data_IF_945982009110
#
_entry.id   IF_945982009110
#
_cell.length_a   1.000
_cell.length_b   1.000
_cell.length_c   1.000
_cell.angle_alpha   90.00
_cell.angle_beta   90.00
_cell.angle_gamma   90.00
#
_symmetry.space_group_name_H-M   'P 1'
#
loop_
_entity.id
_entity.type
_entity.pdbx_description
1 polymer ?
#
# COMPACT_ATOMS: atom_id res chain seq x y z
N UNK A 1 28.82 -16.66 19.10
CA UNK A 1 28.81 -16.64 18.01
C UNK A 1 28.18 -17.86 17.78
N UNK A 2 27.00 -18.58 17.44
CA UNK A 2 26.88 -19.48 16.71
C UNK A 2 27.47 -19.69 15.70
N UNK A 3 27.65 -21.03 15.37
CA UNK A 3 28.95 -21.51 14.10
C UNK A 3 27.57 -21.61 13.19
N UNK A 4 28.40 -21.14 11.44
CA UNK A 4 27.61 -21.49 10.75
C UNK A 4 27.56 -22.84 9.92
N UNK A 5 26.34 -22.69 9.91
CA UNK A 5 25.73 -23.74 9.11
C UNK A 5 25.41 -23.62 7.43
N UNK A 6 24.95 -24.85 7.07
CA UNK A 6 24.89 -24.53 5.18
C UNK A 6 23.73 -25.31 5.21
N UNK A 7 22.86 -24.92 4.33
CA UNK A 7 21.55 -25.55 4.30
C UNK A 7 21.11 -25.68 3.03
N UNK A 8 21.35 -27.18 2.05
CA UNK A 8 20.97 -26.87 0.66
C UNK A 8 19.38 -27.56 0.86
N UNK A 9 18.88 -26.48 0.36
CA UNK A 9 17.29 -26.57 0.34
C UNK A 9 16.71 -27.12 -1.33
N UNK A 10 16.73 -28.10 -1.78
CA UNK A 10 16.38 -28.40 -3.43
C UNK A 10 17.61 -28.47 -3.89
N UNK A 11 17.79 -27.49 -5.26
CA UNK A 11 18.85 -26.71 -6.09
C UNK A 11 19.73 -25.66 -5.38
N UNK A 12 19.11 -24.67 -4.57
CA UNK A 12 19.65 -24.03 -3.62
C UNK A 12 20.41 -23.91 -2.39
N UNK A 13 21.33 -23.20 -2.37
CA UNK A 13 22.49 -23.28 -1.16
C UNK A 13 22.07 -21.94 0.10
N UNK A 14 22.05 -22.02 1.12
CA UNK A 14 22.19 -20.88 2.20
C UNK A 14 23.26 -21.35 3.18
N UNK A 15 23.73 -20.08 3.63
CA UNK A 15 24.70 -20.33 4.46
C UNK A 15 24.05 -19.62 6.00
N UNK A 16 23.95 -19.64 7.17
CA UNK A 16 22.95 -19.01 8.13
C UNK A 16 23.70 -19.65 9.72
N UNK A 17 23.46 -18.97 10.70
CA UNK A 17 23.75 -19.63 11.89
C UNK A 17 22.36 -20.33 12.54
N UNK A 18 22.53 -21.29 12.81
CA UNK A 18 21.84 -22.37 13.46
C UNK A 18 21.16 -21.01 14.85
N UNK A 19 21.43 -20.01 15.39
CA UNK A 19 20.60 -19.20 16.49
C UNK A 19 19.51 -18.58 15.58
N UNK A 20 20.17 -18.06 14.33
CA UNK A 20 18.81 -17.50 13.52
C UNK A 20 18.03 -17.99 12.75
N UNK A 21 17.94 -19.61 12.58
CA UNK A 21 16.80 -20.60 12.23
C UNK A 21 16.26 -20.64 13.43
N UNK A 22 17.03 -21.13 14.43
CA UNK A 22 15.75 -21.29 15.45
C UNK A 22 15.36 -20.56 16.52
N UNK A 23 15.47 -18.74 16.01
CA UNK A 23 14.65 -17.88 16.73
C UNK A 23 13.32 -17.99 16.47
N UNK A 24 12.70 -18.32 14.99
CA UNK A 24 11.13 -17.74 14.46
C UNK A 24 10.39 -19.25 13.83
N UNK A 25 11.67 -20.44 13.86
CA UNK A 25 11.11 -21.62 13.10
C UNK A 25 11.07 -22.85 14.30
N UNK A 26 10.15 -23.30 14.41
CA UNK A 26 9.68 -24.51 15.25
C UNK A 26 10.20 -26.09 14.87
N UNK A 27 10.08 -25.91 13.51
CA UNK A 27 11.42 -26.91 12.52
C UNK A 27 12.18 -27.08 12.74
N UNK A 28 13.26 -25.85 12.72
CA UNK A 28 14.56 -25.46 12.82
C UNK A 28 15.12 -25.83 14.73
N UNK A 29 14.03 -25.46 15.89
CA UNK A 29 14.45 -25.36 17.13
C UNK A 29 14.53 -26.95 16.99
N UNK A 30 13.53 -28.00 16.37
CA UNK A 30 13.38 -29.57 17.18
C UNK A 30 14.54 -29.92 16.10
N UNK A 31 14.54 -29.45 14.31
CA UNK A 31 16.14 -30.31 13.82
C UNK A 31 16.87 -29.85 14.70
N UNK A 32 17.77 -28.93 15.47
CA UNK A 32 19.02 -28.80 15.75
C UNK A 32 18.70 -28.67 17.80
N UNK A 33 17.74 -29.52 18.35
CA UNK A 33 17.60 -29.57 19.28
C UNK A 33 18.15 -30.53 20.37
N UNK A 34 19.14 -31.60 19.23
CA UNK A 34 19.79 -32.73 19.76
C UNK A 34 19.31 -34.38 20.02
N UNK A 35 17.88 -34.23 19.54
CA UNK A 35 16.76 -34.79 19.70
C UNK A 35 16.86 -35.67 18.41
N UNK A 36 17.51 -35.46 17.77
CA UNK A 36 17.51 -36.46 16.03
C UNK A 36 18.94 -36.23 15.39
N UNK A 37 19.26 -37.43 15.15
CA UNK A 37 20.67 -37.45 14.03
C UNK A 37 20.57 -36.52 12.91
N UNK A 38 20.92 -35.35 13.51
CA UNK A 38 21.13 -34.48 11.72
C UNK A 38 21.72 -35.28 10.87
N UNK A 39 21.49 -35.94 9.76
CA UNK A 39 21.97 -36.53 8.62
C UNK A 39 22.64 -35.52 7.73
N UNK A 40 23.98 -35.28 7.79
CA UNK A 40 24.61 -34.36 7.21
C UNK A 40 25.36 -34.70 5.38
N UNK A 41 25.64 -34.32 4.28
CA UNK A 41 26.00 -34.72 3.40
C UNK A 41 27.46 -34.58 3.73
N UNK A 42 28.37 -35.02 2.63
CA UNK A 42 30.07 -35.02 2.40
C UNK A 42 30.25 -33.98 2.65
N UNK A 43 29.98 -33.07 2.37
CA UNK A 43 30.19 -31.59 2.27
C UNK A 43 29.87 -30.74 4.11
N UNK A 44 29.08 -31.26 4.53
CA UNK A 44 28.79 -30.93 6.33
C UNK A 44 27.46 -30.16 5.85
N UNK A 45 27.13 -30.21 4.75
CA UNK A 45 25.64 -29.37 4.66
C UNK A 45 24.89 -30.09 4.72
N UNK A 46 23.63 -29.52 5.53
CA UNK A 46 22.21 -30.10 5.68
C UNK A 46 21.21 -30.09 4.52
N UNK A 47 20.83 -31.39 3.60
CA UNK A 47 19.92 -31.53 2.95
C UNK A 47 18.48 -31.44 3.04
N UNK A 48 17.62 -30.51 2.67
CA UNK A 48 15.77 -30.31 2.76
C UNK A 48 15.10 -30.51 1.58
N UNK A 49 14.22 -30.99 1.17
CA UNK A 49 13.90 -31.75 -0.22
C UNK A 49 12.68 -30.37 -0.01
N UNK A 50 12.92 -29.41 -0.42
CA UNK A 50 11.62 -28.24 -0.28
C UNK A 50 12.36 -27.49 -1.66
N UNK A 51 10.88 -26.30 -1.87
CA UNK A 51 11.23 -25.82 -3.09
C UNK A 51 12.17 -24.25 -2.15
N UNK A 52 13.73 -24.34 -2.76
CA UNK A 52 14.96 -23.11 -2.50
C UNK A 52 14.05 -21.60 -2.64
N UNK A 53 13.73 -21.55 -3.79
CA UNK A 53 13.17 -20.29 -4.45
C UNK A 53 11.93 -19.62 -3.35
N UNK A 54 11.05 -20.29 -2.84
CA UNK A 54 10.48 -19.85 -1.48
C UNK A 54 10.90 -19.37 -0.41
N UNK A 55 11.59 -20.87 -0.46
CA UNK A 55 12.65 -20.49 1.35
C UNK A 55 13.44 -19.42 1.06
N UNK A 56 13.73 -19.03 -0.12
CA UNK A 56 14.49 -17.73 0.47
C UNK A 56 14.03 -16.07 1.20
N UNK A 57 12.78 -16.24 1.10
CA UNK A 57 11.86 -15.75 1.42
C UNK A 57 11.61 -15.69 2.98
N UNK A 58 11.25 -17.38 3.29
CA UNK A 58 11.20 -17.81 4.55
C UNK A 58 12.52 -17.30 5.58
N UNK A 59 13.46 -17.74 5.23
CA UNK A 59 14.71 -17.22 5.70
C UNK A 59 14.71 -15.80 5.88
N UNK A 60 14.63 -14.82 4.98
CA UNK A 60 14.52 -13.52 5.00
C UNK A 60 13.48 -12.94 6.29
N UNK A 61 12.80 -13.53 6.18
CA UNK A 61 11.58 -13.42 7.39
C UNK A 61 12.30 -14.02 9.22
N UNK A 62 12.86 -15.01 9.05
CA UNK A 62 13.68 -15.58 9.93
C UNK A 62 14.22 -14.91 10.59
N UNK A 63 15.72 -14.06 9.17
CA UNK A 63 16.35 -13.10 10.06
C UNK A 63 16.02 -11.91 10.53
N UNK A 64 15.43 -11.47 10.26
CA UNK A 64 14.73 -9.93 10.72
C UNK A 64 13.03 -9.45 11.27
N UNK A 65 12.95 -10.34 10.80
CA UNK A 65 11.12 -10.91 11.10
C UNK A 65 10.06 -9.48 9.62
N UNK A 66 11.01 -9.74 9.10
CA UNK A 66 10.73 -8.93 7.81
C UNK A 66 9.58 -9.90 6.99
N UNK A 67 8.17 -9.11 7.17
CA UNK A 67 7.40 -10.16 5.81
C UNK A 67 7.48 -9.26 4.68
N UNK A 68 7.23 -11.12 3.78
CA UNK A 68 7.68 -10.91 1.82
C UNK A 68 6.54 -9.93 1.72
N UNK A 69 6.57 -9.07 1.06
CA UNK A 69 6.42 -7.54 0.21
C UNK A 69 6.26 -7.78 -1.28
N UNK A 70 5.52 -8.97 -1.90
CA UNK A 70 5.61 -8.97 -2.93
C UNK A 70 4.82 -8.03 -4.50
N UNK A 71 5.64 -6.82 -4.37
CA UNK A 71 4.06 -6.06 -4.91
C UNK A 71 5.06 -5.29 -6.21
N UNK A 72 4.46 -5.66 -7.54
CA UNK A 72 4.60 -4.63 -8.83
C UNK A 72 4.06 -3.58 -8.71
N UNK A 73 4.70 -2.15 -8.41
CA UNK A 73 3.63 -0.77 -8.65
C UNK A 73 3.81 -0.39 -9.90
N UNK A 74 3.63 -1.21 -11.25
CA UNK A 74 3.59 -0.81 -12.82
C UNK A 74 2.23 -1.26 -12.70
N UNK A 75 2.41 -2.94 -12.56
CA UNK A 75 1.29 -4.03 -12.79
C UNK A 75 -0.32 -3.05 -11.49
N UNK A 76 0.35 -2.45 -10.54
CA UNK A 76 -0.27 -2.86 -9.58
C UNK A 76 -0.98 -4.04 -8.60
N UNK A 77 -0.27 -5.05 -8.82
CA UNK A 77 -0.17 -6.38 -8.54
C UNK A 77 0.50 -6.89 -7.23
N UNK A 78 -0.01 -8.09 -6.62
CA UNK A 78 0.30 -8.77 -5.61
C UNK A 78 1.19 -10.02 -6.25
N UNK A 79 2.06 -10.64 -6.04
CA UNK A 79 2.49 -11.75 -6.12
C UNK A 79 1.89 -13.16 -5.91
N UNK A 80 0.62 -12.96 -5.83
CA UNK A 80 0.42 -13.98 -5.44
C UNK A 80 0.35 -15.70 -5.56
N UNK A 81 1.32 -15.97 -6.72
CA UNK A 81 1.66 -17.67 -6.88
C UNK A 81 3.03 -17.98 -5.74
N UNK A 82 3.72 -16.63 -5.48
CA UNK A 82 4.55 -16.82 -4.77
C UNK A 82 4.52 -16.42 -3.39
N UNK A 83 3.27 -16.00 -3.05
CA UNK A 83 2.64 -15.89 -1.35
C UNK A 83 2.15 -17.62 -1.36
N UNK A 84 2.32 -18.07 -2.06
CA UNK A 84 1.46 -18.90 -2.28
C UNK A 84 2.22 -20.09 -1.88
N UNK A 85 3.74 -20.34 -3.10
CA UNK A 85 4.52 -21.10 -2.51
C UNK A 85 5.54 -20.64 -1.01
N UNK A 86 5.56 -19.51 -0.66
CA UNK A 86 5.79 -18.65 0.82
C UNK A 86 5.04 -19.64 1.68
N UNK A 87 3.91 -19.46 1.40
CA UNK A 87 2.84 -20.04 2.52
C UNK A 87 3.08 -21.83 2.81
N UNK A 88 3.54 -22.66 1.77
CA UNK A 88 3.52 -23.60 1.56
C UNK A 88 4.44 -24.38 2.62
N UNK A 89 6.11 -23.43 2.32
CA UNK A 89 7.69 -23.57 2.76
C UNK A 89 7.43 -22.91 4.29
N UNK A 90 6.73 -21.77 4.84
CA UNK A 90 5.84 -21.37 6.33
C UNK A 90 5.27 -22.77 6.82
N UNK A 91 4.52 -23.27 6.28
CA UNK A 91 4.00 -24.12 7.00
C UNK A 91 4.73 -25.56 7.59
N UNK A 92 5.80 -25.26 6.47
CA UNK A 92 7.06 -26.68 6.76
C UNK A 92 7.79 -26.18 7.60
N UNK A 93 8.02 -25.21 7.34
CA UNK A 93 9.62 -24.64 8.26
C UNK A 93 8.42 -23.89 9.67
N UNK A 94 7.34 -24.08 9.98
CA UNK A 94 7.09 -24.15 11.76
C UNK A 94 6.98 -22.25 11.64
N UNK A 95 6.86 -21.47 11.09
CA UNK A 95 6.68 -19.94 10.86
C UNK A 95 5.79 -19.35 11.11
N UNK A 96 5.15 -19.62 12.66
CA UNK A 96 3.93 -19.04 13.02
C UNK A 96 3.20 -17.98 12.35
N UNK A 97 3.58 -16.45 12.89
CA UNK A 97 3.26 -15.61 12.76
C UNK A 97 3.61 -15.18 11.12
N UNK A 98 4.41 -16.13 10.10
CA UNK A 98 5.12 -16.01 8.76
C UNK A 98 3.47 -16.53 8.11
N UNK A 99 3.15 -17.64 8.71
CA UNK A 99 1.77 -18.09 8.28
C UNK A 99 0.79 -17.52 8.41
N UNK A 100 0.49 -16.85 9.16
CA UNK A 100 -1.05 -15.95 10.04
C UNK A 100 -0.44 -14.48 9.07
N UNK A 101 0.75 -14.20 8.42
CA UNK A 101 0.61 -13.40 7.34
C UNK A 101 0.42 -13.42 6.41
N UNK A 102 0.47 -14.35 5.82
CA UNK A 102 0.00 -14.98 4.22
C UNK A 102 -1.67 -15.63 4.48
N UNK A 103 -2.05 -16.40 5.53
CA UNK A 103 -3.09 -16.93 5.74
C UNK A 103 -4.36 -15.73 5.48
N UNK A 104 -4.22 -14.98 6.44
CA UNK A 104 -5.31 -13.89 6.47
C UNK A 104 -4.77 -12.55 5.03
N UNK A 105 -4.01 -13.03 4.65
CA UNK A 105 -3.43 -11.84 3.12
C UNK A 105 -3.14 -10.85 3.85
N UNK A 106 -2.38 -10.38 4.38
CA UNK A 106 -2.17 -9.25 5.70
C UNK A 106 -0.65 -8.53 4.79
N UNK A 107 -0.56 -8.77 3.69
CA UNK A 107 0.44 -8.59 2.53
C UNK A 107 -0.66 -7.67 1.75
N UNK A 108 -2.01 -7.59 1.66
CA UNK A 108 -2.84 -6.16 1.23
C UNK A 108 -2.96 -5.06 2.16
N UNK A 109 -2.74 -5.24 3.17
CA UNK A 109 -2.62 -4.02 3.82
C UNK A 109 -1.38 -3.23 4.02
N UNK A 110 -0.11 -4.20 3.63
CA UNK A 110 1.09 -3.56 3.54
C UNK A 110 1.02 -2.40 1.90
N UNK A 111 0.49 -1.78 1.72
CA UNK A 111 0.05 -1.34 0.33
C UNK A 111 -1.10 -0.47 0.49
N UNK A 112 -0.97 0.64 -0.15
CA UNK A 112 -1.74 1.73 0.76
C UNK A 112 -1.71 2.67 -1.03
N UNK A 113 -3.12 3.74 -1.21
CA UNK A 113 -3.00 4.05 -2.18
C UNK A 113 -3.72 5.86 -1.70
N UNK A 114 -3.10 7.14 -1.80
CA UNK A 114 -3.39 8.03 -1.14
C UNK A 114 -3.54 8.48 -2.23
N UNK A 115 -5.37 9.22 -2.58
CA UNK A 115 -6.22 9.39 -4.13
C UNK A 115 -6.28 11.11 -3.01
N UNK A 116 -5.50 11.91 -4.41
CA UNK A 116 -6.01 13.43 -3.94
C UNK A 116 -6.64 13.90 -5.16
N UNK A 117 -7.08 14.59 -4.83
CA UNK A 117 -8.06 15.39 -5.85
C UNK A 117 -7.53 16.81 -6.14
N UNK A 118 -7.76 17.53 -7.47
CA UNK A 118 -7.49 18.66 -7.91
C UNK A 118 -8.40 19.64 -8.68
N UNK A 119 -9.20 20.68 -8.42
CA UNK A 119 -10.02 20.84 -9.42
C UNK A 119 -9.45 22.12 -10.10
N UNK A 120 -9.08 21.42 -11.39
CA UNK A 120 -8.73 22.89 -12.33
C UNK A 120 -10.06 23.52 -13.02
N UNK A 121 -9.85 24.79 -13.44
CA UNK A 121 -10.81 25.20 -14.71
C UNK A 121 -10.36 24.94 -15.54
N UNK A 122 -11.28 24.50 -16.70
CA UNK A 122 -10.91 24.10 -18.35
C UNK A 122 -10.14 25.03 -19.07
N UNK A 123 -10.48 26.43 -18.35
CA UNK A 123 -9.05 27.35 -19.14
C UNK A 123 -7.74 27.51 -19.20
N UNK A 124 -7.50 26.71 -17.66
CA UNK A 124 -5.88 26.78 -16.71
C UNK A 124 -5.06 25.70 -17.70
N UNK A 125 -5.82 24.70 -18.97
CA UNK A 125 -4.91 23.16 -19.03
C UNK A 125 -4.57 24.04 -20.65
N UNK A 126 -4.68 25.00 -20.43
CA UNK A 126 -3.94 25.18 -22.15
C UNK A 126 -2.37 25.14 -22.63
N UNK A 127 -1.19 24.95 -21.25
CA UNK A 127 -0.15 24.75 -21.33
C UNK A 127 0.09 23.47 -21.12
N UNK A 128 0.42 22.57 -22.17
CA UNK A 128 0.70 21.64 -22.27
C UNK A 128 2.62 20.99 -22.16
N UNK A 129 3.29 21.38 -21.20
CA UNK A 129 4.85 21.45 -20.92
C UNK A 129 5.16 19.65 -21.11
N UNK A 130 4.93 19.10 -22.46
CA UNK A 130 5.04 17.62 -22.70
C UNK A 130 6.33 17.03 -22.02
N UNK A 131 7.15 17.56 -20.86
CA UNK A 131 8.47 16.96 -20.48
C UNK A 131 8.32 16.47 -18.97
N UNK A 132 7.99 15.09 -18.56
CA UNK A 132 7.93 14.67 -17.57
C UNK A 132 7.05 13.67 -17.33
N UNK A 133 7.73 12.58 -17.18
CA UNK A 133 7.23 11.12 -16.87
C UNK A 133 6.37 11.13 -15.18
N UNK A 134 5.25 11.82 -15.52
CA UNK A 134 4.43 12.12 -14.44
C UNK A 134 3.64 10.88 -13.95
N UNK A 135 3.05 10.67 -12.86
CA UNK A 135 2.33 9.17 -12.40
C UNK A 135 0.60 9.19 -13.35
N UNK A 136 0.63 8.45 -13.23
CA UNK A 136 -1.03 8.05 -13.79
C UNK A 136 -2.18 9.24 -13.55
N UNK A 137 -2.15 10.25 -14.00
CA UNK A 137 -3.27 10.93 -13.71
C UNK A 137 -4.41 11.30 -14.42
N UNK A 138 -5.50 10.42 -13.98
CA UNK A 138 -6.62 10.56 -14.14
C UNK A 138 -7.39 11.80 -14.18
N UNK A 139 -7.80 12.24 -15.82
CA UNK A 139 -8.49 13.43 -16.06
C UNK A 139 -9.96 13.23 -15.94
N UNK A 140 -10.62 13.14 -15.25
CA UNK A 140 -12.33 13.45 -14.89
C UNK A 140 -12.92 14.43 -15.43
N UNK A 141 -14.12 14.71 -16.54
CA UNK A 141 -14.77 16.27 -16.31
C UNK A 141 -15.77 15.76 -15.34
N UNK A 142 -15.73 17.06 -14.75
CA UNK A 142 -17.41 16.82 -14.10
C UNK A 142 -17.71 18.05 -13.87
N UNK A 143 -19.03 18.29 -14.07
CA UNK A 143 -20.34 19.43 -13.95
C UNK A 143 -19.98 19.52 -12.67
N UNK A 144 -20.10 21.07 -11.83
CA UNK A 144 -20.15 21.54 -10.38
C UNK A 144 -21.22 22.19 -10.82
N UNK A 145 -21.86 22.61 -9.53
CA UNK A 145 -23.06 23.74 -9.38
C UNK A 145 -22.26 25.05 -8.43
N UNK A 146 -21.80 26.17 -9.42
CA UNK A 146 -22.04 27.39 -8.96
C UNK A 146 -23.04 28.37 -8.53
N UNK A 147 -23.21 29.48 -7.53
CA UNK A 147 -24.09 30.42 -7.34
C UNK A 147 -23.49 31.60 -7.73
N UNK A 148 -23.85 32.43 -8.60
CA UNK A 148 -23.64 33.49 -9.75
C UNK A 148 -24.81 34.71 -9.14
N UNK A 149 -24.16 35.82 -8.48
CA UNK A 149 -25.12 37.16 -8.36
C UNK A 149 -25.34 37.63 -9.42
N UNK A 150 -27.02 37.58 -9.31
CA UNK A 150 -28.09 38.50 -9.60
C UNK A 150 -28.26 40.18 -9.54
N UNK A 151 -28.02 40.37 -10.42
CA UNK A 151 -28.16 41.74 -10.46
C UNK A 151 -29.67 42.75 -10.25
N UNK A 152 -30.28 42.81 -9.08
CA UNK A 152 -31.46 43.36 -8.90
C UNK A 152 -32.36 44.21 -9.89
N UNK A 153 -31.74 44.63 -10.92
CA UNK A 153 -31.66 45.40 -12.00
C UNK A 153 -31.62 44.80 -13.35
N UNK A 154 -31.35 43.59 -13.73
CA UNK A 154 -31.07 42.76 -14.21
C UNK A 154 -29.76 43.33 -15.57
N UNK A 155 -29.04 44.23 -14.78
CA UNK A 155 -27.81 44.44 -15.70
C UNK A 155 -26.48 43.23 -15.48
N UNK A 156 -26.62 43.03 -17.45
CA UNK A 156 -25.18 41.78 -17.42
C UNK A 156 -24.50 42.19 -17.18
N UNK A 157 -22.97 43.22 -17.34
CA UNK A 157 -22.50 43.82 -16.87
C UNK A 157 -21.71 43.88 -15.17
N UNK A 158 -23.27 43.24 -13.98
CA UNK A 158 -22.97 43.42 -13.13
C UNK A 158 -22.85 41.66 -12.62
N UNK A 159 -23.16 40.79 -13.76
CA UNK A 159 -23.41 39.58 -13.19
C UNK A 159 -22.66 38.48 -12.65
N UNK A 160 -22.50 38.19 -11.67
CA UNK A 160 -21.65 37.43 -10.97
C UNK A 160 -20.71 38.24 -10.30
N UNK A 161 -20.48 39.68 -10.57
CA UNK A 161 -19.51 40.47 -9.41
C UNK A 161 -21.03 42.11 -8.42
N UNK A 162 -21.30 41.15 -7.48
CA UNK A 162 -22.14 41.91 -6.55
C UNK A 162 -21.79 43.76 -6.08
N UNK A 163 -19.87 43.66 -6.12
CA UNK A 163 -19.68 44.96 -5.57
C UNK A 163 -20.18 46.01 -7.46
N UNK A 164 -19.58 45.48 -8.13
CA UNK A 164 -20.47 46.18 -9.37
C UNK A 164 -21.84 46.46 -9.42
N UNK A 165 -22.62 46.60 -8.15
CA UNK A 165 -24.14 47.17 -8.09
C UNK A 165 -23.79 48.61 -7.44
N UNK A 166 -23.73 49.50 -7.85
CA UNK A 166 -23.67 51.07 -7.28
C UNK A 166 -25.15 51.15 -6.63
N UNK A 167 -25.17 52.46 -6.52
CA UNK A 167 -26.02 53.07 -5.60
C UNK A 167 -28.02 52.49 -5.86
N UNK A 168 -27.64 52.57 -7.31
CA UNK A 168 -29.31 52.18 -8.19
C UNK A 168 -29.68 50.76 -7.47
N UNK A 169 -28.86 50.25 -7.79
CA UNK A 169 -29.41 48.57 -7.60
C UNK A 169 -28.91 48.29 -5.99
N UNK A 170 -28.62 49.06 -5.28
CA UNK A 170 -29.06 48.79 -3.55
C UNK A 170 -30.65 49.31 -3.65
N UNK A 171 -30.67 50.13 -3.90
CA UNK A 171 -32.12 50.75 -3.94
C UNK A 171 -33.22 49.77 -4.60
N UNK A 172 -32.63 48.73 -5.62
CA UNK A 172 -34.03 47.93 -6.36
C UNK A 172 -33.67 47.05 -5.34
N UNK A 173 -32.80 46.30 -4.34
CA UNK A 173 -32.80 45.46 -3.65
C UNK A 173 -33.57 45.82 -2.38
N UNK A 174 -33.56 46.50 -1.82
CA UNK A 174 -33.90 47.39 -0.93
C UNK A 174 -33.15 46.50 0.38
N UNK A 175 -34.44 45.98 1.33
CA UNK A 175 -34.28 45.20 2.40
C UNK A 175 -34.15 43.37 1.77
N UNK A 176 -34.16 43.07 1.11
CA UNK A 176 -34.43 42.22 0.45
C UNK A 176 -32.55 41.34 0.35
N UNK A 177 -32.73 39.95 0.50
CA UNK A 177 -31.21 39.17 1.08
C UNK A 177 -30.88 39.11 -0.79
N UNK A 178 -29.62 39.38 -1.21
CA UNK A 178 -29.41 39.55 -2.80
C UNK A 178 -29.56 37.84 -3.17
N UNK A 179 -30.22 38.30 -4.78
CA UNK A 179 -30.43 36.81 -5.74
C UNK A 179 -28.84 36.27 -6.27
N UNK A 180 -28.73 35.05 -6.04
CA UNK A 180 -27.78 34.02 -6.71
C UNK A 180 -28.89 32.94 -7.43
N UNK A 181 -28.30 32.97 -9.13
CA UNK A 181 -28.24 31.67 -9.86
C UNK A 181 -27.62 30.91 -10.24
N UNK A 182 -28.11 29.61 -9.96
CA UNK A 182 -26.86 28.28 -9.97
C UNK A 182 -26.79 28.64 -11.21
N UNK A 183 -25.98 27.86 -12.02
CA UNK A 183 -24.93 27.96 -13.12
C UNK A 183 -23.90 26.30 -12.82
N UNK A 184 -24.34 25.80 -13.72
CA UNK A 184 -23.55 24.80 -14.24
C UNK A 184 -21.91 25.09 -14.89
N UNK A 185 -21.12 24.89 -14.15
CA UNK A 185 -19.75 25.40 -14.50
C UNK A 185 -18.97 23.62 -14.64
N UNK A 186 -18.30 23.54 -15.95
CA UNK A 186 -17.87 21.85 -16.48
C UNK A 186 -15.96 22.80 -15.62
N UNK A 187 -15.32 21.66 -14.54
CA UNK A 187 -14.34 21.76 -14.15
C UNK A 187 -13.48 20.47 -14.43
N UNK A 188 -12.47 20.37 -14.54
CA UNK A 188 -10.95 19.18 -14.73
C UNK A 188 -10.81 18.37 -13.10
N UNK A 189 -11.46 17.50 -12.87
CA UNK A 189 -10.81 16.81 -11.67
C UNK A 189 -9.80 16.30 -11.95
N UNK A 190 -8.54 16.40 -11.54
CA UNK A 190 -7.34 15.90 -11.60
C UNK A 190 -7.39 15.00 -10.39
N UNK A 191 -7.39 13.45 -10.81
CA UNK A 191 -6.97 12.51 -9.44
C UNK A 191 -5.83 11.96 -9.71
N UNK A 192 -4.66 12.59 -8.73
CA UNK A 192 -3.43 12.22 -8.29
C UNK A 192 -3.39 10.85 -7.06
N UNK A 193 -3.08 9.93 -8.02
CA UNK A 193 -3.06 8.23 -6.85
C UNK A 193 -1.67 8.16 -6.56
N UNK A 194 -1.14 8.35 -4.88
CA UNK A 194 0.15 8.23 -4.68
C UNK A 194 -0.15 6.89 -3.54
N UNK A 195 1.34 6.00 -3.81
CA UNK A 195 1.79 5.03 -3.21
C UNK A 195 2.21 5.18 -2.58
N UNK A 196 1.90 4.56 -1.21
CA UNK A 196 2.92 4.37 -0.09
C UNK A 196 2.69 3.31 0.58
N UNK A 197 3.58 2.79 1.25
CA UNK A 197 3.88 1.11 2.10
C UNK A 197 3.58 1.57 3.33
N UNK A 198 2.52 0.92 4.33
CA UNK A 198 2.45 0.43 4.81
C UNK A 198 3.21 -0.22 6.39
N UNK A 199 4.53 0.07 6.71
CA UNK A 199 5.34 -0.29 7.48
C UNK A 199 4.71 -0.93 8.64
N UNK A 200 4.53 -0.97 9.30
CA UNK A 200 3.81 -1.30 10.28
C UNK A 200 2.84 -2.80 10.20
N UNK A 201 2.79 -3.16 8.95
CA UNK A 201 2.04 -4.45 8.55
C UNK A 201 3.51 -5.27 7.81
N UNK A 202 4.79 -4.84 7.61
CA UNK A 202 5.34 -5.72 7.02
C UNK A 202 6.41 -6.29 7.74
N UNK A 203 6.16 -5.93 9.20
CA UNK A 203 7.52 -6.96 10.49
C UNK A 203 6.55 -7.09 11.53
N UNK A 204 7.12 -8.18 11.91
CA UNK A 204 6.37 -9.27 12.48
C UNK A 204 5.96 -8.26 14.04
N UNK A 205 6.90 -7.44 14.24
CA UNK A 205 7.20 -6.61 15.58
C UNK A 205 6.14 -5.11 15.27
N UNK A 206 5.51 -5.04 14.03
CA UNK A 206 5.25 -3.54 13.79
C UNK A 206 4.28 -3.49 14.28
N UNK A 207 3.59 -2.51 14.44
CA UNK A 207 2.12 -2.12 15.58
C UNK A 207 1.00 -2.66 14.92
N UNK A 208 0.97 -2.17 13.91
CA UNK A 208 -0.40 -2.50 13.11
C UNK A 208 -0.57 -4.42 13.15
N UNK A 209 0.42 -4.95 12.84
CA UNK A 209 0.31 -6.43 13.33
C UNK A 209 0.19 -7.01 14.18
N UNK A 210 1.25 -6.32 15.01
CA UNK A 210 1.02 -6.95 16.76
C UNK A 210 -0.02 -7.00 17.32
N UNK A 211 -1.02 -6.11 16.65
CA UNK A 211 -2.29 -5.36 17.48
C UNK A 211 -3.34 -6.31 17.31
N UNK A 212 -3.01 -6.48 15.84
CA UNK A 212 -3.82 -7.58 15.06
C UNK A 212 -3.98 -9.30 15.21
N UNK A 213 -2.46 -9.90 15.55
CA UNK A 213 -2.32 -10.83 16.67
C UNK A 213 -2.77 -11.21 17.81
N UNK A 214 -2.96 -9.65 18.60
CA UNK A 214 -3.30 -9.71 20.20
C UNK A 214 -5.08 -9.99 19.97
N UNK A 215 -5.71 -9.48 18.95
CA UNK A 215 -7.11 -9.72 18.65
C UNK A 215 -7.69 -11.12 18.22
N UNK A 216 -6.52 -11.43 17.43
CA UNK A 216 -6.68 -12.71 16.86
C UNK A 216 -6.28 -14.12 17.91
N UNK A 217 -5.70 -13.69 19.07
CA UNK A 217 -5.85 -14.88 20.14
C UNK A 217 -6.86 -14.45 21.07
N UNK A 218 -7.69 -13.20 21.02
CA UNK A 218 -8.97 -13.49 21.91
C UNK A 218 -10.25 -13.73 21.15
N UNK A 219 -10.32 -14.18 20.28
CA UNK A 219 -11.01 -14.74 19.39
C UNK A 219 -10.99 -16.45 19.00
#
# INVERSE_FOLDING_TARGET
>A
MSDPVILQVGERRFQTTIDVLVEKSRYFKALFSGQWAVKKQPDDSIFIDRDGKAFEHVLQYIRGGVFPVIFDKESEQHGYVMYNAILEEAKYFQCDNLVIFLEDECYLRCVNWRTTYQIHNFESFIDFDNCGTTPSQFCSFRQFERKVYVCPRGIPAHRGNQYGCGRRCKNALGDIDPEYAAVTVSRLLVEEKKFKYHYGWMNEHGTEFSEYLEKKKET
#
